data_IF_955218365706
#
_entry.id   IF_955218365706
#
_cell.length_a   1.000
_cell.length_b   1.000
_cell.length_c   1.000
_cell.angle_alpha   90.00
_cell.angle_beta   90.00
_cell.angle_gamma   90.00
#
_symmetry.space_group_name_H-M   'P 1'
#
loop_
_entity.id
_entity.type
_entity.pdbx_description
1 polymer ?
#
# COMPACT_ATOMS: atom_id res chain seq x y z
N UNK A 1 -30.55 -10.50 15.39
CA UNK A 1 -29.51 -11.35 16.01
C UNK A 1 -27.71 -11.73 15.24
N UNK A 2 -28.09 -12.29 14.04
CA UNK A 2 -27.26 -12.58 13.06
C UNK A 2 -25.87 -11.46 12.92
N UNK A 3 -25.94 -10.11 13.17
CA UNK A 3 -25.06 -8.96 12.25
C UNK A 3 -23.78 -9.10 13.99
N UNK A 4 -24.47 -9.04 15.00
CA UNK A 4 -23.38 -9.11 16.02
C UNK A 4 -22.75 -9.86 16.40
N UNK A 5 -22.85 -11.12 16.06
CA UNK A 5 -22.60 -12.92 16.05
C UNK A 5 -21.39 -12.69 14.97
N UNK A 6 -21.86 -12.42 14.02
CA UNK A 6 -20.41 -12.42 12.91
C UNK A 6 -19.41 -11.51 13.17
N UNK A 7 -19.81 -10.41 13.12
CA UNK A 7 -18.86 -9.12 13.76
C UNK A 7 -17.61 -9.81 15.15
N UNK A 8 -18.61 -10.53 16.07
CA UNK A 8 -17.98 -10.57 17.16
C UNK A 8 -16.51 -11.98 17.02
N UNK A 9 -17.39 -12.78 15.86
CA UNK A 9 -16.42 -13.92 15.57
C UNK A 9 -15.67 -13.35 14.54
N UNK A 10 -15.54 -12.49 13.95
CA UNK A 10 -14.54 -12.13 12.52
C UNK A 10 -13.32 -11.37 13.57
N UNK A 11 -13.73 -10.64 14.63
CA UNK A 11 -13.25 -9.94 16.02
C UNK A 11 -11.92 -11.32 16.50
N UNK A 12 -12.44 -12.25 16.55
CA UNK A 12 -11.90 -13.81 17.29
C UNK A 12 -10.98 -14.20 16.16
N UNK A 13 -10.66 -13.90 15.16
CA UNK A 13 -9.89 -14.43 13.60
C UNK A 13 -8.77 -13.53 12.97
N UNK A 14 -9.04 -12.15 13.04
CA UNK A 14 -8.13 -11.34 12.44
C UNK A 14 -7.76 -10.19 14.07
N UNK A 15 -6.59 -10.44 13.71
CA UNK A 15 -5.82 -9.61 14.56
C UNK A 15 -4.74 -8.59 14.12
N UNK A 16 -4.69 -7.16 14.37
CA UNK A 16 -3.80 -5.93 13.70
C UNK A 16 -2.51 -5.94 14.29
N UNK A 17 -1.48 -6.07 13.78
CA UNK A 17 -0.23 -5.47 15.15
C UNK A 17 0.86 -4.67 14.25
N UNK A 18 1.42 -3.79 14.20
CA UNK A 18 2.82 -3.50 14.34
C UNK A 18 3.67 -4.68 13.44
N UNK A 19 4.31 -4.71 12.16
CA UNK A 19 5.21 -5.56 11.69
C UNK A 19 6.52 -5.44 12.63
N UNK A 20 7.34 -6.75 12.24
CA UNK A 20 8.51 -7.30 12.75
C UNK A 20 9.22 -6.84 11.99
N UNK A 21 10.70 -6.41 12.37
CA UNK A 21 11.60 -6.11 11.45
C UNK A 21 12.17 -7.60 10.56
N UNK A 22 12.27 -8.88 11.06
CA UNK A 22 12.39 -9.94 10.59
C UNK A 22 11.02 -10.80 10.01
N UNK A 23 10.23 -9.83 9.80
CA UNK A 23 8.81 -9.84 8.62
C UNK A 23 9.38 -9.05 7.21
N UNK A 24 10.40 -8.83 6.84
CA UNK A 24 10.93 -7.83 5.72
C UNK A 24 10.55 -8.45 4.56
N UNK A 25 10.34 -9.76 4.56
CA UNK A 25 10.86 -10.62 3.07
C UNK A 25 9.12 -11.22 2.91
N UNK A 26 8.07 -11.61 3.88
CA UNK A 26 7.05 -11.40 3.90
C UNK A 26 6.21 -10.27 3.90
N UNK A 27 6.48 -8.68 4.33
CA UNK A 27 6.37 -7.62 3.60
C UNK A 27 6.51 -7.34 2.29
N UNK A 28 7.67 -8.20 1.72
CA UNK A 28 8.43 -7.58 0.54
C UNK A 28 7.21 -8.10 -0.40
N UNK A 29 6.75 -9.21 -0.40
CA UNK A 29 5.96 -10.33 -1.17
C UNK A 29 4.40 -9.25 -1.05
N UNK A 30 3.67 -9.25 0.23
CA UNK A 30 2.31 -8.72 0.34
C UNK A 30 2.25 -7.32 -0.22
N UNK A 31 3.44 -6.82 -0.51
CA UNK A 31 3.52 -4.88 -1.21
C UNK A 31 3.69 -5.89 -2.55
N UNK A 32 4.38 -6.05 -3.23
CA UNK A 32 4.42 -7.15 -4.48
C UNK A 32 3.15 -7.01 -5.05
N UNK A 33 2.12 -7.75 -4.46
CA UNK A 33 0.69 -8.48 -4.25
C UNK A 33 -0.04 -7.55 -4.20
N UNK A 34 0.28 -6.07 -3.62
CA UNK A 34 -0.79 -4.90 -3.61
C UNK A 34 -0.21 -4.02 -4.73
N UNK A 35 0.71 -4.05 -5.27
CA UNK A 35 1.18 -3.07 -6.44
C UNK A 35 1.31 -4.17 -7.74
N UNK A 36 0.05 -5.09 -8.41
CA UNK A 36 0.59 -6.27 -9.26
C UNK A 36 1.52 -5.90 -10.02
N UNK A 37 2.97 -6.56 -9.14
CA UNK A 37 4.35 -6.89 -9.50
C UNK A 37 4.91 -5.78 -10.48
N UNK A 38 4.64 -4.43 -9.80
CA UNK A 38 5.18 -3.54 -10.01
C UNK A 38 6.18 -2.92 -8.60
N UNK A 39 6.21 -3.51 -7.73
CA UNK A 39 7.39 -3.45 -6.73
C UNK A 39 8.37 -4.57 -7.25
N UNK A 40 8.62 -5.70 -7.66
CA UNK A 40 9.12 -6.69 -8.19
C UNK A 40 10.43 -6.04 -9.56
N UNK A 41 9.31 -5.35 -10.32
CA UNK A 41 9.52 -4.50 -11.66
C UNK A 41 10.57 -3.46 -10.99
N UNK A 42 10.36 -2.90 -9.92
CA UNK A 42 11.23 -1.86 -9.66
C UNK A 42 12.57 -2.19 -9.06
N UNK A 43 12.20 -2.63 -8.28
CA UNK A 43 13.34 -3.93 -7.06
C UNK A 43 14.25 -4.55 -8.43
N UNK A 44 14.04 -5.13 -9.79
CA UNK A 44 14.64 -5.40 -10.72
C UNK A 44 15.27 -4.45 -11.32
N UNK A 45 15.63 -3.32 -11.68
CA UNK A 45 16.70 -2.74 -11.59
C UNK A 45 17.95 -2.49 -10.98
N UNK A 46 17.54 -3.42 -9.79
CA UNK A 46 18.86 -3.26 -8.85
C UNK A 46 19.68 -4.52 -9.49
N UNK A 47 18.91 -5.54 -9.98
CA UNK A 47 19.17 -6.64 -10.38
C UNK A 47 20.26 -6.73 -11.97
N UNK A 48 19.55 -5.68 -12.72
CA UNK A 48 19.89 -5.09 -13.84
C UNK A 48 21.62 -4.17 -13.67
N UNK A 49 21.76 -3.54 -12.08
CA UNK A 49 22.97 -3.01 -12.00
C UNK A 49 23.83 -3.55 -11.70
N UNK A 50 23.62 -5.20 -11.18
CA UNK A 50 24.68 -6.07 -10.63
C UNK A 50 24.43 -5.34 -8.77
N UNK A 51 23.68 -5.08 -7.91
CA UNK A 51 23.24 -4.64 -6.89
C UNK A 51 22.99 -5.91 -5.75
N UNK A 52 22.33 -6.76 -6.63
CA UNK A 52 21.34 -7.84 -5.24
C UNK A 52 21.51 -9.07 -6.93
N UNK A 53 21.42 -9.92 -6.44
CA UNK A 53 20.99 -10.95 -7.06
C UNK A 53 19.95 -11.84 -7.64
N UNK A 54 18.29 -11.08 -6.99
CA UNK A 54 17.12 -11.13 -7.52
C UNK A 54 16.13 -10.22 -7.13
N UNK A 55 14.91 -9.65 -7.12
CA UNK A 55 14.62 -8.78 -7.41
C UNK A 55 13.66 -8.76 -5.72
N UNK A 56 13.25 -9.99 -5.05
CA UNK A 56 13.06 -10.51 -4.32
C UNK A 56 13.86 -10.25 -2.80
N UNK A 57 15.21 -10.23 -3.20
CA UNK A 57 16.09 -10.17 -1.93
C UNK A 57 16.63 -8.55 -1.87
N UNK A 58 16.39 -7.92 -2.76
CA UNK A 58 16.22 -6.12 -2.73
C UNK A 58 14.90 -5.83 -2.36
N UNK A 59 13.55 -6.45 -2.39
CA UNK A 59 12.67 -5.86 -1.98
C UNK A 59 12.79 -6.56 -0.12
N UNK A 60 13.61 -7.64 0.03
CA UNK A 60 13.36 -8.03 1.46
C UNK A 60 14.32 -6.76 2.07
N UNK A 61 15.52 -6.44 1.51
CA UNK A 61 16.17 -5.72 2.17
C UNK A 61 15.30 -4.00 1.69
N UNK A 62 14.99 -3.93 1.39
CA UNK A 62 14.03 -2.17 1.06
C UNK A 62 13.08 -2.25 2.03
N UNK A 63 12.50 -3.04 2.72
CA UNK A 63 11.52 -3.81 3.54
C UNK A 63 12.00 -3.89 4.95
N UNK A 64 12.95 -4.10 4.87
CA UNK A 64 14.30 -4.22 6.28
C UNK A 64 14.45 -3.09 6.78
N UNK A 65 14.90 -1.78 5.53
CA UNK A 65 15.41 -0.78 6.01
C UNK A 65 14.46 0.07 6.92
N UNK A 66 14.72 1.30 7.63
CA UNK A 66 13.79 2.42 8.52
C UNK A 66 12.96 3.26 7.37
N UNK A 67 13.31 3.05 6.49
CA UNK A 67 12.43 4.08 5.59
C UNK A 67 11.36 4.51 5.65
N UNK A 68 10.93 5.39 5.03
CA UNK A 68 9.16 5.30 5.50
C UNK A 68 8.27 4.28 5.00
N UNK A 69 8.56 3.43 3.74
CA UNK A 69 8.18 2.25 2.97
C UNK A 69 8.46 1.29 3.99
N UNK A 70 10.02 1.56 4.70
CA UNK A 70 10.24 0.15 5.57
C UNK A 70 9.01 -0.36 6.49
N UNK A 71 9.00 -1.22 7.20
CA UNK A 71 8.72 -2.52 8.56
C UNK A 71 7.90 -1.62 9.45
N UNK A 72 8.62 -0.12 9.46
CA UNK A 72 8.27 0.57 11.03
C UNK A 72 6.65 1.21 10.78
N UNK A 73 6.74 1.16 9.74
CA UNK A 73 5.23 1.97 8.98
C UNK A 73 4.06 0.58 8.51
N UNK A 74 4.88 -0.52 8.56
CA UNK A 74 3.73 -1.85 8.36
C UNK A 74 3.11 -1.86 9.39
N UNK A 75 1.61 -2.21 9.10
CA UNK A 75 1.02 -3.06 10.27
C UNK A 75 0.81 -4.30 9.16
N UNK A 76 0.72 -5.40 9.72
CA UNK A 76 0.44 -6.56 9.67
C UNK A 76 -1.49 -7.37 10.00
N UNK A 77 -1.50 -7.87 9.28
CA UNK A 77 -3.31 -8.24 9.71
C UNK A 77 -2.80 -9.80 9.74
N UNK A 78 -3.15 -10.47 10.83
CA UNK A 78 -3.17 -11.97 11.18
C UNK A 78 -4.78 -12.54 11.03
N UNK A 79 -4.41 -13.98 10.33
CA UNK A 79 -5.93 -14.39 10.25
C UNK A 79 -5.99 -16.18 10.91
N UNK A 80 -6.22 -16.12 12.46
CA UNK A 80 -6.15 -17.13 12.67
C UNK A 80 -4.52 -17.69 12.50
N UNK A 81 -3.77 -16.64 13.46
CA UNK A 81 -1.93 -16.89 13.36
C UNK A 81 -1.24 -16.73 12.42
N UNK A 82 -1.84 -17.22 10.94
CA UNK A 82 -1.10 -17.10 9.94
C UNK A 82 -1.16 -15.20 9.00
N UNK A 83 0.15 -15.18 8.86
CA UNK A 83 -0.08 -14.00 8.22
C UNK A 83 -0.65 -13.60 6.76
N UNK A 84 -1.86 -12.77 6.58
CA UNK A 84 -3.20 -12.86 5.71
C UNK A 84 -2.76 -12.14 5.00
N UNK A 85 -2.37 -10.89 5.34
CA UNK A 85 -1.76 -9.37 4.81
C UNK A 85 -1.38 -8.55 5.30
N UNK A 86 -1.50 -7.28 4.82
CA UNK A 86 -0.62 -5.69 5.38
C UNK A 86 -1.21 -4.39 4.67
N UNK A 87 -1.29 -3.62 5.74
CA UNK A 87 -0.89 -2.46 4.97
C UNK A 87 0.40 -1.36 5.90
N UNK A 88 0.83 -0.71 4.97
CA UNK A 88 2.20 0.31 5.10
C UNK A 88 1.15 1.75 4.56
N UNK A 89 1.47 2.90 5.79
CA UNK A 89 1.18 4.14 5.70
C UNK A 89 2.24 5.03 6.72
N UNK A 90 2.16 6.10 5.59
CA UNK A 90 3.18 7.52 6.73
C UNK A 90 2.44 8.71 6.32
N UNK A 91 2.59 9.76 6.33
CA UNK A 91 2.59 11.17 6.41
C UNK A 91 3.61 11.67 5.68
N UNK A 92 3.15 11.89 3.89
CA UNK A 92 3.84 12.98 3.06
C UNK A 92 4.37 14.21 3.66
N UNK A 93 5.60 14.45 3.68
CA UNK A 93 6.41 15.81 3.81
C UNK A 93 7.04 16.40 2.49
N UNK A 94 7.59 17.25 2.78
CA UNK A 94 8.12 18.37 1.96
C UNK A 94 8.90 17.94 1.54
N UNK A 95 9.94 17.04 1.79
CA UNK A 95 11.25 16.53 1.76
C UNK A 95 11.15 15.76 -0.15
N UNK A 96 9.64 15.35 -0.15
CA UNK A 96 9.48 14.64 -1.45
C UNK A 96 9.69 15.94 -2.77
N UNK A 97 9.25 17.37 -2.33
CA UNK A 97 9.91 18.13 -3.32
C UNK A 97 11.26 18.65 -3.30
N UNK A 98 12.21 17.58 -2.87
CA UNK A 98 13.82 17.67 -2.91
C UNK A 98 14.03 16.00 -3.74
N UNK A 99 13.59 14.88 -3.52
CA UNK A 99 13.40 14.32 -4.32
C UNK A 99 14.17 13.99 -6.21
N UNK A 100 15.19 13.79 -5.97
CA UNK A 100 15.65 14.02 -7.60
C UNK A 100 15.16 13.03 -8.57
N UNK A 101 14.75 13.06 -10.01
CA UNK A 101 14.36 12.05 -10.95
C UNK A 101 15.05 10.83 -11.02
N UNK A 102 14.40 9.87 -10.64
CA UNK A 102 14.77 8.56 -10.66
C UNK A 102 14.45 8.00 -12.02
N UNK A 103 13.72 7.52 -12.16
CA UNK A 103 13.06 6.56 -13.67
C UNK A 103 11.63 7.11 -13.98
N UNK A 104 11.08 7.57 -15.10
CA UNK A 104 10.18 8.27 -15.89
C UNK A 104 8.91 7.68 -14.99
N UNK A 105 8.27 6.17 -14.93
CA UNK A 105 6.98 6.39 -14.54
C UNK A 105 7.41 5.83 -12.93
N UNK A 106 8.63 6.11 -11.97
CA UNK A 106 8.73 6.44 -10.69
C UNK A 106 8.09 7.70 -10.40
N UNK A 107 8.43 8.81 -11.49
CA UNK A 107 8.37 10.11 -11.36
C UNK A 107 7.07 10.25 -11.31
N UNK A 108 6.35 9.57 -12.19
CA UNK A 108 4.90 10.13 -12.46
C UNK A 108 3.86 9.28 -10.91
N UNK A 109 4.15 8.64 -10.37
CA UNK A 109 3.71 8.63 -8.89
C UNK A 109 3.80 9.30 -8.37
N UNK A 110 5.39 10.26 -7.99
CA UNK A 110 5.76 10.89 -7.12
C UNK A 110 5.47 11.98 -7.31
N UNK A 111 5.24 12.96 -8.49
CA UNK A 111 4.44 13.92 -9.08
C UNK A 111 2.65 13.76 -8.54
N UNK A 112 2.03 12.73 -8.50
CA UNK A 112 0.92 12.90 -8.02
C UNK A 112 1.01 12.67 -6.70
N UNK A 113 2.29 12.25 -5.76
CA UNK A 113 2.06 12.14 -4.47
C UNK A 113 2.69 13.53 -3.77
N UNK A 114 2.97 14.36 -4.56
CA UNK A 114 3.24 15.97 -4.02
C UNK A 114 2.20 16.38 -4.47
N UNK A 115 1.31 16.41 -4.75
CA UNK A 115 -0.34 17.52 -4.62
C UNK A 115 -0.94 17.17 -3.64
N UNK A 116 -0.61 15.91 -2.92
CA UNK A 116 -1.12 15.38 -1.28
C UNK A 116 -0.24 15.41 -0.40
N UNK A 117 1.08 16.29 0.15
CA UNK A 117 1.46 16.75 0.94
C UNK A 117 1.19 16.80 2.10
N UNK A 118 1.47 16.63 2.96
CA UNK A 118 0.46 16.99 4.65
C UNK A 118 -0.52 15.35 4.94
N UNK A 119 -1.03 15.09 3.70
CA UNK A 119 -1.63 13.79 3.93
C UNK A 119 -1.42 12.28 4.86
N UNK A 120 -1.95 11.83 5.05
CA UNK A 120 -1.75 10.15 5.50
C UNK A 120 -1.80 9.66 4.21
N UNK A 121 -0.81 9.10 3.24
CA UNK A 121 -0.60 8.44 2.53
C UNK A 121 -0.40 6.70 2.69
N UNK A 122 -1.51 6.08 2.10
CA UNK A 122 -1.31 4.49 2.12
C UNK A 122 -0.84 3.91 0.35
N UNK A 123 0.39 3.60 0.79
CA UNK A 123 1.51 3.01 -0.01
C UNK A 123 0.92 1.68 -0.05
N UNK A 124 0.48 0.69 0.72
CA UNK A 124 0.25 -0.33 0.39
C UNK A 124 -0.84 -0.93 1.06
N UNK A 125 -2.22 -1.73 0.27
CA UNK A 125 -2.70 -2.74 1.35
C UNK A 125 -2.95 -3.76 0.71
N UNK A 126 -2.03 -4.79 1.49
CA UNK A 126 -2.29 -6.15 0.28
C UNK A 126 -2.96 -7.61 1.21
N UNK A 127 -3.40 -8.58 0.47
CA UNK A 127 -4.59 -9.51 0.94
C UNK A 127 -4.11 -10.83 0.12
N UNK A 128 -3.08 -11.44 0.64
CA UNK A 128 -3.28 -12.95 0.26
C UNK A 128 -4.91 -13.70 -0.19
N UNK A 129 -3.99 -14.26 -1.48
CA UNK A 129 -5.78 -14.37 -2.36
C UNK A 129 -6.05 -15.63 -1.57
N UNK A 130 -5.79 -16.18 -1.18
CA UNK A 130 -6.80 -17.24 0.23
C UNK A 130 -7.44 -16.38 1.36
N UNK A 131 -7.04 -15.22 1.25
CA UNK A 131 -7.29 -14.76 2.64
C UNK A 131 -8.55 -13.55 2.54
N UNK A 132 -8.89 -13.41 1.02
CA UNK A 132 -9.69 -12.06 0.42
C UNK A 132 -11.32 -12.74 0.36
N UNK A 133 -11.90 -11.67 1.20
CA UNK A 133 -13.36 -12.46 1.31
C UNK A 133 -13.84 -12.38 2.23
N UNK A 134 -13.07 -11.82 3.21
CA UNK A 134 -12.95 -12.04 5.18
C UNK A 134 -12.72 -10.67 5.81
N UNK A 135 -13.22 -9.52 4.69
CA UNK A 135 -13.13 -8.44 5.49
C UNK A 135 -11.90 -7.74 5.87
N UNK A 136 -10.51 -8.14 5.34
CA UNK A 136 -9.06 -8.04 6.11
C UNK A 136 -8.66 -6.73 5.88
N UNK A 137 -9.23 -6.75 4.08
CA UNK A 137 -8.68 -5.58 3.24
C UNK A 137 -9.26 -3.54 3.97
N UNK A 138 -10.33 -4.26 4.32
CA UNK A 138 -11.48 -2.86 5.24
C UNK A 138 -11.02 -2.88 6.45
N UNK A 139 -10.80 -4.14 7.30
CA UNK A 139 -10.35 -4.19 8.46
C UNK A 139 -9.02 -3.00 8.41
N UNK A 140 -8.15 -3.22 7.14
CA UNK A 140 -6.56 -2.32 7.19
C UNK A 140 -6.72 -0.99 6.68
N UNK A 141 -7.78 -0.63 6.05
CA UNK A 141 -8.10 0.28 5.53
C UNK A 141 -8.74 1.20 6.66
N UNK A 142 -9.50 0.74 7.23
CA UNK A 142 -10.11 1.43 8.65
C UNK A 142 -9.24 1.44 9.46
N UNK A 143 -8.01 0.92 9.80
CA UNK A 143 -6.96 1.18 10.54
C UNK A 143 -6.26 2.17 10.29
N UNK A 144 -5.92 1.98 8.92
CA UNK A 144 -5.14 3.82 8.39
C UNK A 144 -5.97 4.92 8.48
N UNK A 145 -6.91 4.55 8.16
CA UNK A 145 -7.72 5.99 8.57
C UNK A 145 -8.06 6.37 10.01
N UNK A 146 -7.82 5.38 10.65
CA UNK A 146 -7.84 5.89 12.23
C UNK A 146 -6.37 6.18 12.38
N UNK A 147 -4.98 6.05 11.99
CA UNK A 147 -4.15 6.52 12.09
C UNK A 147 -3.99 7.70 11.90
N UNK A 148 -4.64 8.49 10.56
CA UNK A 148 -5.10 9.43 9.80
C UNK A 148 -5.23 10.43 11.27
N UNK A 149 -6.40 9.79 11.47
CA UNK A 149 -7.19 10.78 12.80
C UNK A 149 -6.15 11.07 13.65
N UNK A 150 -5.62 9.96 14.07
CA UNK A 150 -4.92 10.23 15.25
C UNK A 150 -3.84 10.83 15.26
N UNK A 151 -3.07 11.05 14.21
CA UNK A 151 -1.93 11.48 13.83
C UNK A 151 -2.03 13.54 13.44
N UNK A 152 -3.51 13.64 13.23
CA UNK A 152 -4.26 14.71 12.97
C UNK A 152 -3.40 15.58 11.05
N UNK A 153 -3.58 14.08 10.71
CA UNK A 153 -3.47 14.35 9.32
C UNK A 153 -4.86 15.02 8.56
N UNK A 154 -4.45 16.43 7.71
CA UNK A 154 -5.95 16.91 7.02
C UNK A 154 -7.21 15.59 6.65
N UNK A 155 -5.66 14.80 5.67
CA UNK A 155 -6.78 13.63 5.11
C UNK A 155 -5.95 12.44 4.66
N UNK A 156 -6.75 11.69 3.68
CA UNK A 156 -5.78 10.47 3.58
C UNK A 156 -6.47 10.18 2.30
N UNK A 157 -4.81 9.44 1.41
CA UNK A 157 -4.55 9.42 0.43
C UNK A 157 -3.92 8.24 -0.34
N UNK A 158 -3.71 7.73 -1.35
CA UNK A 158 -3.41 6.71 -2.30
C UNK A 158 -3.42 6.68 -3.84
N UNK A 159 -2.81 6.01 -4.59
CA UNK A 159 -2.67 5.92 -5.90
C UNK A 159 -3.10 4.38 -6.00
N UNK A 160 -3.87 4.08 -7.29
CA UNK A 160 -4.28 2.85 -7.66
C UNK A 160 -4.21 2.86 -9.05
N UNK A 161 -4.17 1.10 -9.69
CA UNK A 161 -4.29 1.29 -11.08
C UNK A 161 -5.72 1.39 -11.56
N UNK A 162 -6.52 1.84 -12.76
CA UNK A 162 -7.74 1.90 -12.75
C UNK A 162 -8.45 0.71 -12.84
N UNK A 163 -7.80 -0.33 -13.23
CA UNK A 163 -8.45 -1.76 -13.78
C UNK A 163 -8.56 -2.07 -12.39
N UNK A 164 -8.42 -1.68 -11.03
CA UNK A 164 -8.27 -2.65 -9.95
C UNK A 164 -10.02 -1.53 -9.23
N UNK A 165 -10.90 -2.84 -9.54
CA UNK A 165 -12.03 -2.49 -9.38
C UNK A 165 -12.53 -2.59 -7.92
N UNK A 166 -11.60 -3.79 -7.45
CA UNK A 166 -11.60 -3.96 -6.34
C UNK A 166 -11.89 -3.58 -5.25
N UNK A 167 -10.58 -2.86 -5.27
CA UNK A 167 -9.82 -1.32 -4.25
C UNK A 167 -10.28 -0.66 -4.75
N UNK A 168 -10.84 0.43 -6.11
CA UNK A 168 -11.64 1.36 -6.20
C UNK A 168 -13.12 1.53 -5.17
N UNK A 169 -13.98 0.01 -5.41
CA UNK A 169 -14.97 -0.28 -4.91
C UNK A 169 -14.66 -0.04 -3.05
N UNK A 170 -13.56 -0.70 -2.57
CA UNK A 170 -13.46 -0.62 -1.06
C UNK A 170 -12.61 1.00 -0.98
N UNK A 171 -12.29 1.55 -1.70
CA UNK A 171 -11.67 2.83 -0.94
C UNK A 171 -12.98 3.83 -1.19
N UNK A 172 -14.15 3.86 -2.38
CA UNK A 172 -15.37 4.71 -2.71
C UNK A 172 -16.15 4.47 -1.38
N UNK A 173 -15.79 2.80 -1.00
CA UNK A 173 -16.85 2.87 0.33
C UNK A 173 -16.79 3.25 1.67
N UNK A 174 -15.37 3.55 1.81
CA UNK A 174 -15.35 4.40 2.86
C UNK A 174 -14.88 5.62 2.35
N UNK A 175 -15.32 6.28 1.57
CA UNK A 175 -15.09 8.02 1.19
C UNK A 175 -14.30 8.80 0.94
N UNK A 176 -13.08 7.67 -0.31
CA UNK A 176 -12.61 8.41 -1.05
C UNK A 176 -12.77 8.61 -2.49
N UNK A 177 -12.29 9.88 -2.72
CA UNK A 177 -12.62 10.45 -4.61
C UNK A 177 -11.55 10.57 -5.11
N UNK A 178 -12.07 10.39 -6.35
CA UNK A 178 -10.50 10.89 -6.93
C UNK A 178 -10.03 12.10 -7.22
N UNK A 179 -8.88 12.61 -7.38
CA UNK A 179 -8.42 13.97 -7.34
C UNK A 179 -7.43 13.86 -8.99
N UNK A 180 -6.91 12.89 -9.06
CA UNK A 180 -6.50 13.75 -10.32
C UNK A 180 -6.14 11.87 -10.90
N UNK A 181 -5.88 12.20 -12.20
CA UNK A 181 -5.53 10.74 -12.95
C UNK A 181 -4.84 10.72 -14.19
N UNK A 182 -3.43 9.77 -14.04
CA UNK A 182 -2.86 10.07 -15.62
C UNK A 182 -2.61 9.00 -15.86
N UNK A 183 -2.23 9.43 -17.31
CA UNK A 183 -2.24 7.69 -18.00
C UNK A 183 -0.28 7.16 -17.91
N UNK A 184 -0.88 6.09 -17.62
CA UNK A 184 0.33 5.20 -16.98
C UNK A 184 1.41 4.81 -18.11
N UNK A 185 3.09 5.74 -17.95
CA UNK A 185 4.05 4.89 -19.13
C UNK A 185 3.74 3.19 -18.85
N UNK A 186 4.07 2.75 -20.17
CA UNK A 186 4.41 1.19 -20.25
C UNK A 186 5.78 0.80 -19.79
N UNK A 187 5.39 -0.10 -18.78
CA UNK A 187 6.56 -1.05 -18.64
C UNK A 187 6.76 -2.44 -19.22
N UNK A 188 7.92 -2.40 -19.25
CA UNK A 188 7.69 -4.08 -19.87
C UNK A 188 7.36 -5.22 -18.62
N UNK A 189 6.86 -6.05 -19.10
CA UNK A 189 6.15 -7.12 -18.63
C UNK A 189 5.15 -6.40 -17.83
N UNK A 190 3.86 -5.83 -17.88
CA UNK A 190 2.47 -5.31 -17.96
C UNK A 190 1.39 -5.50 -18.78
N UNK A 191 0.87 -6.55 -17.99
CA UNK A 191 0.30 -6.95 -19.06
C UNK A 191 -1.42 -6.42 -19.35
N UNK A 192 -1.28 -4.82 -18.56
CA UNK A 192 -2.64 -3.70 -19.32
C UNK A 192 -2.51 -2.32 -18.93
N UNK A 193 -2.79 -1.98 -20.04
CA UNK A 193 -2.85 -0.57 -20.08
C UNK A 193 -3.61 0.12 -19.08
N UNK A 194 -3.08 1.41 -18.51
CA UNK A 194 -3.81 2.02 -17.00
C UNK A 194 -3.48 3.44 -16.96
N UNK A 195 -4.66 3.78 -16.19
CA UNK A 195 -4.08 5.12 -15.54
C UNK A 195 -3.88 4.88 -14.06
N UNK A 196 -2.88 5.62 -13.46
CA UNK A 196 -2.57 6.17 -12.12
C UNK A 196 -3.84 6.98 -11.77
N UNK A 197 -4.65 6.42 -10.72
CA UNK A 197 -5.89 7.05 -10.05
C UNK A 197 -5.46 7.70 -8.81
N UNK A 198 -5.36 8.73 -8.62
CA UNK A 198 -4.69 9.71 -7.04
C UNK A 198 -6.41 9.76 -6.47
N UNK A 199 -6.35 8.59 -5.12
CA UNK A 199 -7.96 9.02 -4.21
C UNK A 199 -7.45 9.97 -3.24
N UNK A 200 -7.91 10.48 -2.41
CA UNK A 200 -8.34 11.09 -1.28
C UNK A 200 -9.60 11.10 -0.87
N UNK A 201 -9.40 11.08 0.84
CA UNK A 201 -10.56 11.70 1.54
C UNK A 201 -9.96 12.54 2.07
N UNK A 202 -10.87 13.31 3.32
CA UNK A 202 -10.77 14.63 3.76
C UNK A 202 -11.12 13.79 5.41
N UNK A 203 -10.60 14.02 6.38
CA UNK A 203 -10.66 14.06 8.13
C UNK A 203 -11.60 14.70 8.36
N UNK A 204 -12.29 15.66 7.92
CA UNK A 204 -12.68 16.59 8.25
C UNK A 204 -14.11 16.43 9.13
#
# INVERSE_FOLDING_TARGET
>A
MGTQVLKAMMARHLHLRPAENREAAEIAILVDISAHGFASWLWYGAVLDGRTETAIERGRQKMRSDDTEGWKNTTMAEWDGEIAGLSIGYTLDESLNDFPPQHPVLDQLITLQRKVIGHRFVDSVGVYREFRGRGIGRALMVHEIGKARENGNPAISLITESYNEVALSLYAAHGFKEVERLEALERIGQDKKHDWVLLSRDMN
#
